data_IF_161404129478
#
_entry.id   IF_161404129478
#
_cell.length_a   1.000
_cell.length_b   1.000
_cell.length_c   1.000
_cell.angle_alpha   90.00
_cell.angle_beta   90.00
_cell.angle_gamma   90.00
#
_symmetry.space_group_name_H-M   'P 1'
#
loop_
_entity.id
_entity.type
_entity.pdbx_description
1 polymer ?
#
# COMPACT_ATOMS: atom_id res chain seq x y z
N UNK A 1 -26.61 0.84 2.03
CA UNK A 1 -25.23 1.57 1.76
C UNK A 1 -24.95 0.51 0.96
N UNK A 2 -25.34 1.32 -0.33
CA UNK A 2 -24.60 1.06 -1.82
C UNK A 2 -22.97 0.94 -1.67
N UNK A 3 -22.51 -0.68 -1.53
CA UNK A 3 -21.54 -0.99 -2.28
C UNK A 3 -21.37 -0.49 -3.63
N UNK A 4 -20.78 0.23 -3.83
CA UNK A 4 -19.89 0.63 -5.21
C UNK A 4 -18.52 0.06 -5.41
N UNK A 5 -18.84 -1.17 -6.39
CA UNK A 5 -17.92 -1.87 -6.54
C UNK A 5 -17.50 -1.65 -8.18
N UNK A 6 -16.47 -1.85 -8.65
CA UNK A 6 -15.84 -1.90 -9.82
C UNK A 6 -15.57 -2.54 -10.15
N UNK A 7 -16.30 -3.06 -11.70
CA UNK A 7 -16.39 -4.59 -12.27
C UNK A 7 -15.13 -4.52 -13.53
N UNK A 8 -14.42 -5.60 -13.48
CA UNK A 8 -13.38 -5.89 -14.31
C UNK A 8 -14.05 -6.42 -15.44
N UNK A 9 -14.05 -6.13 -16.57
CA UNK A 9 -14.68 -6.99 -17.52
C UNK A 9 -13.71 -7.20 -18.71
N UNK A 10 -12.79 -6.27 -18.61
CA UNK A 10 -11.34 -6.40 -20.09
C UNK A 10 -10.28 -5.79 -19.72
N UNK A 11 -9.22 -5.98 -20.23
CA UNK A 11 -8.03 -5.76 -19.84
C UNK A 11 -7.72 -4.07 -20.12
N UNK A 12 -8.61 -3.38 -20.51
CA UNK A 12 -8.39 -2.06 -20.65
C UNK A 12 -9.36 -1.36 -19.40
N UNK A 13 -10.40 -2.09 -18.77
CA UNK A 13 -10.36 -1.93 -17.46
C UNK A 13 -9.15 -2.44 -16.25
N UNK A 14 -8.52 -3.17 -16.41
CA UNK A 14 -7.28 -3.36 -15.90
C UNK A 14 -6.39 -2.48 -16.41
N UNK A 15 -5.96 -1.72 -17.20
CA UNK A 15 -5.40 -0.32 -17.86
C UNK A 15 -5.66 0.82 -16.91
N UNK A 16 -7.21 0.83 -16.88
CA UNK A 16 -7.63 2.18 -16.16
C UNK A 16 -7.11 2.04 -14.73
N UNK A 17 -7.31 0.87 -13.72
CA UNK A 17 -7.48 0.71 -13.09
C UNK A 17 -5.80 1.24 -12.32
N UNK A 18 -5.04 0.05 -13.25
CA UNK A 18 -3.09 0.77 -13.82
C UNK A 18 -3.04 2.37 -13.63
N UNK A 19 -3.56 2.81 -14.38
CA UNK A 19 -3.50 4.74 -14.29
C UNK A 19 -3.55 5.58 -12.96
N UNK A 20 -4.84 5.00 -12.12
CA UNK A 20 -4.70 5.88 -10.85
C UNK A 20 -4.15 5.81 -10.11
N UNK A 21 -3.19 6.79 -9.93
CA UNK A 21 -2.23 7.31 -9.14
C UNK A 21 -2.46 7.66 -7.49
N UNK A 22 -3.04 6.31 -6.62
CA UNK A 22 -3.14 6.25 -5.33
C UNK A 22 -3.85 6.98 -4.55
N UNK A 23 -4.67 8.63 -4.94
CA UNK A 23 -5.24 9.51 -4.16
C UNK A 23 -6.35 9.26 -4.04
N UNK A 24 -7.58 8.55 -4.94
CA UNK A 24 -8.57 7.97 -4.53
C UNK A 24 -8.92 7.09 -4.80
N UNK A 25 -9.03 6.11 -3.44
CA UNK A 25 -9.80 4.65 -3.46
C UNK A 25 -11.10 4.82 -3.47
N UNK A 26 -11.54 5.14 -4.89
CA UNK A 26 -13.22 5.16 -5.58
C UNK A 26 -13.41 3.94 -5.68
N UNK A 27 -13.54 2.87 -5.53
CA UNK A 27 -14.13 1.93 -5.10
C UNK A 27 -14.01 1.29 -3.82
N UNK A 28 -15.08 0.96 -3.30
CA UNK A 28 -14.99 0.16 -2.02
C UNK A 28 -14.44 -1.84 -2.78
N UNK A 29 -14.24 -2.16 -3.85
CA UNK A 29 -14.63 -3.23 -3.96
C UNK A 29 -13.67 -3.79 -5.83
N UNK A 30 -13.17 -4.26 -5.97
CA UNK A 30 -12.57 -4.61 -7.42
C UNK A 30 -13.50 -5.69 -7.93
N UNK A 31 -14.39 -6.18 -8.37
CA UNK A 31 -14.54 -7.53 -8.98
C UNK A 31 -14.50 -7.99 -10.30
N UNK A 32 -13.75 -9.47 -10.18
CA UNK A 32 -13.54 -9.87 -11.64
C UNK A 32 -14.71 -10.62 -12.39
N UNK A 33 -15.31 -10.01 -13.78
CA UNK A 33 -16.13 -10.64 -13.94
C UNK A 33 -15.79 -11.37 -15.73
N UNK A 34 -15.11 -12.16 -15.41
CA UNK A 34 -14.38 -12.18 -16.66
C UNK A 34 -15.19 -13.94 -17.07
N UNK A 35 -15.75 -13.68 -18.46
CA UNK A 35 -16.45 -14.87 -18.67
C UNK A 35 -15.20 -15.92 -18.90
N UNK A 36 -15.32 -17.00 -19.54
CA UNK A 36 -14.46 -18.27 -18.76
C UNK A 36 -13.41 -18.18 -17.96
N UNK A 37 -13.54 -17.77 -17.12
CA UNK A 37 -12.89 -18.02 -15.76
C UNK A 37 -13.06 -19.03 -14.64
N UNK A 38 -12.52 -19.81 -14.13
CA UNK A 38 -12.87 -21.01 -13.05
C UNK A 38 -13.49 -20.03 -12.07
N UNK A 39 -14.40 -19.48 -10.91
CA UNK A 39 -15.02 -19.30 -10.03
C UNK A 39 -13.50 -19.28 -8.76
N UNK A 40 -13.56 -20.10 -8.65
CA UNK A 40 -12.05 -19.80 -7.63
C UNK A 40 -10.99 -19.18 -7.95
N UNK A 41 -10.49 -19.55 -8.79
CA UNK A 41 -9.48 -18.39 -9.40
C UNK A 41 -9.79 -17.18 -9.60
N UNK A 42 -11.18 -16.80 -10.07
CA UNK A 42 -11.25 -15.07 -10.33
C UNK A 42 -11.98 -14.36 -8.48
N UNK A 43 -12.13 -15.60 -7.75
CA UNK A 43 -11.51 -15.00 -5.94
C UNK A 43 -10.37 -15.04 -5.97
N UNK A 44 -9.45 -15.87 -6.30
CA UNK A 44 -7.84 -15.99 -5.50
C UNK A 44 -7.49 -14.29 -6.10
N UNK A 45 -7.31 -14.12 -7.28
CA UNK A 45 -7.57 -13.00 -7.65
C UNK A 45 -8.06 -11.51 -7.45
N UNK A 46 -9.49 -11.69 -7.14
CA UNK A 46 -9.90 -10.30 -6.56
C UNK A 46 -9.71 -10.11 -5.32
N UNK A 47 -9.18 -11.34 -4.30
CA UNK A 47 -9.34 -10.91 -3.31
C UNK A 47 -7.18 -10.72 -2.81
N UNK A 48 -6.48 -11.04 -4.10
CA UNK A 48 -5.58 -10.53 -3.92
C UNK A 48 -5.16 -9.36 -4.32
N UNK A 49 -6.22 -8.66 -5.76
CA UNK A 49 -6.21 -7.00 -6.08
C UNK A 49 -6.85 -6.24 -4.83
N UNK A 50 -7.88 -6.91 -4.28
CA UNK A 50 -8.43 -5.89 -3.20
C UNK A 50 -7.74 -5.81 -2.02
N UNK A 51 -6.88 -6.49 -1.87
CA UNK A 51 -5.77 -6.44 -0.37
C UNK A 51 -4.60 -5.34 -1.02
N UNK A 52 -3.96 -5.24 -2.34
CA UNK A 52 -3.33 -4.21 -2.46
C UNK A 52 -3.70 -3.09 -3.02
N UNK A 53 -4.90 -3.28 -3.09
CA UNK A 53 -5.61 -2.07 -3.79
C UNK A 53 -6.60 -0.54 -3.05
N UNK A 54 -6.72 -1.66 -1.50
CA UNK A 54 -7.09 -1.21 -0.42
C UNK A 54 -5.93 -0.88 1.07
N UNK A 55 -4.57 -1.27 -0.16
CA UNK A 55 -3.52 -1.04 1.18
C UNK A 55 -2.93 0.69 1.21
N UNK A 56 -2.93 1.13 2.84
CA UNK A 56 -3.27 2.49 3.32
C UNK A 56 -1.56 3.07 3.42
N UNK A 57 -0.86 1.75 3.52
CA UNK A 57 0.57 2.01 3.96
C UNK A 57 0.99 1.79 5.78
N UNK A 58 -0.34 1.75 6.22
CA UNK A 58 -0.25 2.43 7.35
C UNK A 58 0.94 1.36 8.76
N UNK A 59 0.67 -0.04 8.28
CA UNK A 59 1.45 -0.95 8.66
C UNK A 59 3.18 -1.07 8.44
N UNK A 60 3.35 -0.17 7.39
CA UNK A 60 4.43 0.29 7.12
C UNK A 60 5.05 1.19 8.10
N UNK A 61 4.36 2.32 7.83
CA UNK A 61 4.12 3.70 8.95
C UNK A 61 4.75 3.21 10.44
N UNK A 62 3.91 2.20 10.63
CA UNK A 62 4.51 2.02 12.06
C UNK A 62 6.43 0.95 12.12
N UNK A 63 6.44 0.85 11.00
CA UNK A 63 7.88 0.12 11.34
C UNK A 63 8.85 1.26 11.23
N UNK A 64 8.62 2.31 10.16
CA UNK A 64 9.56 3.35 10.27
C UNK A 64 9.36 4.06 11.61
N UNK A 65 8.34 4.25 12.24
CA UNK A 65 7.87 5.49 13.29
C UNK A 65 9.19 4.53 14.39
N UNK A 66 9.03 3.05 14.26
CA UNK A 66 9.83 2.48 15.42
C UNK A 66 11.65 2.44 15.38
N UNK A 67 11.43 3.06 14.02
CA UNK A 67 13.36 2.57 13.79
C UNK A 67 13.45 4.36 13.93
N UNK A 68 12.73 5.39 13.16
CA UNK A 68 13.14 6.29 13.62
C UNK A 68 13.67 7.33 14.97
N UNK A 69 12.22 6.13 15.71
CA UNK A 69 12.56 6.67 17.19
C UNK A 69 13.91 5.91 17.88
N UNK A 70 14.09 4.50 17.61
CA UNK A 70 15.36 3.58 17.86
C UNK A 70 16.72 4.67 17.22
N UNK A 71 16.52 5.12 16.38
CA UNK A 71 17.82 5.99 16.12
C UNK A 71 18.13 7.25 16.56
N UNK A 72 16.59 7.88 17.29
CA UNK A 72 16.69 9.04 17.65
C UNK A 72 17.41 9.10 19.45
N UNK A 73 16.91 7.40 19.54
CA UNK A 73 17.21 7.45 21.15
C UNK A 73 18.85 7.77 21.27
N UNK A 74 19.10 6.38 20.08
CA UNK A 74 20.78 5.85 19.97
C UNK A 74 21.50 7.60 20.01
N UNK A 75 21.04 8.63 19.16
CA UNK A 75 21.64 9.76 18.79
C UNK A 75 22.08 10.82 20.04
N UNK A 76 20.77 10.61 20.85
CA UNK A 76 20.58 11.09 22.27
C UNK A 76 21.77 10.43 23.43
N UNK A 77 22.17 9.31 22.91
CA UNK A 77 22.79 8.19 23.99
C UNK A 77 23.94 8.74 23.30
N UNK A 78 24.69 8.58 22.15
CA UNK A 78 25.65 9.45 21.84
C UNK A 78 26.21 10.49 21.94
N UNK A 79 25.72 11.34 22.44
CA UNK A 79 25.97 12.58 22.94
C UNK A 79 26.12 12.80 24.14
N UNK A 80 26.03 11.42 25.41
CA UNK A 80 26.02 11.62 26.48
C UNK A 80 25.18 12.96 27.63
N UNK A 81 24.29 13.54 26.88
CA UNK A 81 23.41 13.73 27.11
C UNK A 81 22.56 13.14 28.68
N UNK A 82 22.55 13.36 29.83
CA UNK A 82 21.73 12.29 31.19
C UNK A 82 20.02 13.10 30.91
N UNK A 83 20.19 14.32 30.74
CA UNK A 83 18.99 15.15 31.32
C UNK A 83 18.07 15.22 29.80
N UNK A 84 16.63 15.29 29.93
CA UNK A 84 15.64 15.33 29.23
C UNK A 84 15.46 16.56 29.30
N UNK A 85 16.06 17.47 27.80
CA UNK A 85 15.74 18.84 27.58
C UNK A 85 14.44 18.67 26.68
N UNK A 86 13.35 19.78 26.80
CA UNK A 86 12.14 19.81 25.65
C UNK A 86 12.51 19.85 24.64
N UNK A 87 13.72 20.57 24.05
CA UNK A 87 14.78 20.34 22.77
C UNK A 87 14.40 18.77 22.21
N UNK A 88 15.21 18.18 22.83
CA UNK A 88 15.36 16.44 22.55
C UNK A 88 13.79 16.11 22.58
N UNK A 89 12.96 16.40 23.13
CA UNK A 89 11.19 15.89 22.93
C UNK A 89 10.96 16.10 21.92
N UNK A 90 10.92 17.50 21.52
CA UNK A 90 10.67 17.99 20.06
C UNK A 90 11.46 17.18 18.98
N UNK A 91 13.19 17.05 18.79
CA UNK A 91 13.20 16.15 17.92
C UNK A 91 13.42 15.25 17.65
N UNK A 92 12.88 13.71 18.94
CA UNK A 92 12.26 12.69 18.35
C UNK A 92 10.88 12.67 18.20
N UNK A 93 10.11 13.48 18.82
CA UNK A 93 8.85 14.00 17.94
C UNK A 93 8.93 14.16 16.66
N UNK A 94 9.47 14.91 15.92
CA UNK A 94 10.03 15.18 14.55
C UNK A 94 10.27 14.13 13.84
N UNK A 95 11.38 13.49 14.43
CA UNK A 95 11.98 12.22 13.62
C UNK A 95 10.37 11.04 13.64
N UNK A 96 9.73 10.61 14.55
CA UNK A 96 9.27 10.04 14.10
C UNK A 96 7.97 10.66 13.58
N UNK A 97 7.46 11.95 13.09
CA UNK A 97 6.74 12.27 12.27
C UNK A 97 7.13 12.06 10.61
N UNK A 98 8.49 12.45 10.77
CA UNK A 98 9.31 12.38 8.92
C UNK A 98 9.48 10.39 9.39
N UNK A 99 9.32 9.57 10.02
CA UNK A 99 9.12 8.21 9.77
C UNK A 99 7.94 7.95 9.18
N UNK A 100 6.68 8.57 10.10
CA UNK A 100 5.79 8.13 9.68
C UNK A 100 5.37 8.64 8.43
N UNK A 101 5.50 9.72 8.01
CA UNK A 101 5.38 10.08 6.73
C UNK A 101 6.38 9.67 5.64
N UNK A 102 7.61 8.85 5.71
CA UNK A 102 8.24 8.16 5.12
C UNK A 102 7.87 6.98 5.10
N UNK A 103 7.51 6.33 6.06
CA UNK A 103 6.64 4.89 5.58
C UNK A 103 5.90 4.60 5.08
N UNK A 104 4.63 5.97 5.57
CA UNK A 104 3.04 5.81 4.79
C UNK A 104 3.43 5.94 3.10
N UNK A 105 4.44 6.91 2.26
CA UNK A 105 4.99 7.10 1.08
C UNK A 105 5.76 6.05 0.74
N UNK A 106 6.69 5.27 1.30
CA UNK A 106 6.99 4.12 0.99
C UNK A 106 6.25 2.44 1.04
N UNK A 107 4.68 2.59 2.15
CA UNK A 107 3.74 1.43 1.88
C UNK A 107 2.88 1.96 0.82
N UNK A 108 2.56 2.93 0.13
CA UNK A 108 1.71 3.43 -0.65
C UNK A 108 2.44 3.17 -2.06
N UNK A 109 3.72 3.58 -2.05
CA UNK A 109 4.80 2.73 -3.49
C UNK A 109 4.74 1.38 -3.92
N UNK A 110 4.89 0.92 -2.56
CA UNK A 110 5.13 -0.71 -2.30
C UNK A 110 3.84 -1.58 -2.84
N UNK A 111 2.61 -1.27 -2.15
CA UNK A 111 1.14 -1.67 -2.92
C UNK A 111 1.29 -1.04 -3.91
N UNK A 112 1.07 0.08 -4.29
CA UNK A 112 1.60 -0.10 -5.88
C UNK A 112 2.11 -0.27 -7.11
N UNK A 113 3.27 -0.90 -6.47
CA UNK A 113 4.28 -1.85 -7.43
C UNK A 113 3.53 -3.21 -7.15
N UNK A 114 3.55 -3.41 -6.17
CA UNK A 114 2.60 -5.12 -6.15
C UNK A 114 1.33 -5.06 -6.86
N UNK A 115 0.49 -3.89 -6.80
CA UNK A 115 -0.61 -4.27 -7.53
C UNK A 115 -0.97 -3.88 -8.88
N UNK A 116 0.64 -3.47 -9.22
CA UNK A 116 1.15 -3.01 -10.76
C UNK A 116 1.40 -4.84 -11.93
N UNK A 117 2.39 -5.29 -10.60
CA UNK A 117 2.88 -6.63 -11.38
C UNK A 117 1.59 -7.47 -11.44
N UNK A 118 0.75 -7.61 -10.42
CA UNK A 118 -0.59 -8.41 -10.21
C UNK A 118 -1.12 -8.28 -11.22
N UNK A 119 -1.55 -6.73 -11.62
CA UNK A 119 -1.78 -6.49 -13.30
C UNK A 119 -1.10 -7.32 -14.23
N UNK A 120 0.09 -6.60 -14.25
CA UNK A 120 1.01 -7.50 -14.88
C UNK A 120 0.97 -9.14 -15.40
N UNK A 121 0.91 -9.86 -14.19
CA UNK A 121 0.93 -11.09 -13.85
C UNK A 121 -0.63 -11.62 -14.61
N UNK A 122 -1.67 -11.27 -14.18
CA UNK A 122 -2.95 -11.21 -15.31
C UNK A 122 -2.89 -10.82 -17.22
N UNK A 123 -2.16 -10.12 -17.00
CA UNK A 123 -1.42 -9.59 -18.31
C UNK A 123 -0.93 -10.58 -19.46
N UNK A 124 -0.04 -11.07 -18.72
CA UNK A 124 0.75 -11.60 -18.98
C UNK A 124 0.36 -12.90 -19.28
N UNK A 125 -0.53 -13.71 -18.28
CA UNK A 125 -0.96 -14.86 -18.09
C UNK A 125 -2.00 -14.85 -19.48
N UNK A 126 -2.24 -13.74 -19.91
CA UNK A 126 -2.42 -13.89 -21.43
C UNK A 126 -3.60 -15.39 -21.39
N UNK A 127 -4.82 -14.95 -20.94
CA UNK A 127 -6.04 -15.55 -21.55
C UNK A 127 -5.78 -16.88 -22.49
N UNK A 128 -4.99 -17.65 -21.95
CA UNK A 128 -5.06 -18.71 -22.89
C UNK A 128 -6.63 -19.71 -22.79
N UNK A 129 -7.13 -19.09 -23.45
CA UNK A 129 -9.01 -19.43 -23.40
C UNK A 129 -8.95 -18.90 -24.88
N UNK A 130 -8.39 -18.87 -25.61
CA UNK A 130 -8.81 -19.24 -26.98
C UNK A 130 -9.54 -20.26 -27.42
#
# INVERSE_FOLDING_TARGET
MDTNFYVIRCVDDLLYLKSFRSLFYRFNEVKLDIKNLENEISVRWEQKINRYYKACGCGEGKFFVFVFFLLAIAWKYSKKELFLSWRTFAFVFLMCLLGAFLGKAYGQYFAFRKLKRIINQLESSDWQFY
#
